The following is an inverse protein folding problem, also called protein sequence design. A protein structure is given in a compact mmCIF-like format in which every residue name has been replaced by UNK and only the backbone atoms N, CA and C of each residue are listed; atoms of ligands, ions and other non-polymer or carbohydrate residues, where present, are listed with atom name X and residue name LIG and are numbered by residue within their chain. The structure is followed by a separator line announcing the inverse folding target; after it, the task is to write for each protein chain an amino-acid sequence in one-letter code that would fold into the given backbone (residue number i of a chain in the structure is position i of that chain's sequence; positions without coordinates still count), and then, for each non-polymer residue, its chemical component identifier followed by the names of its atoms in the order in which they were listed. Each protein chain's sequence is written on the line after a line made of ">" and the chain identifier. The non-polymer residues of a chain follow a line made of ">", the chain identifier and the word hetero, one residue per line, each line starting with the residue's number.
data_IF_196622061256
#
_entry.id   IF_196622061256
#
_cell.length_a   1.000
_cell.length_b   1.000
_cell.length_c   1.000
_cell.angle_alpha   90.00
_cell.angle_beta   90.00
_cell.angle_gamma   90.00
#
_symmetry.space_group_name_H-M   'P 1'
#
loop_
_entity.id
_entity.type
_entity.pdbx_description
1 polymer ?
#
# COMPACT_ATOMS: atom_id res chain seq x y z
N UNK A 1 -7.84 16.36 3.51
CA UNK A 1 -8.53 15.28 2.28
C UNK A 1 -7.96 16.34 0.87
N UNK A 2 -6.65 15.81 0.80
CA UNK A 2 -5.92 15.84 -0.73
C UNK A 2 -6.11 15.05 -1.71
N UNK A 3 -6.36 15.39 -2.59
CA UNK A 3 -6.37 14.94 -4.53
C UNK A 3 -4.85 14.57 -4.38
N UNK A 4 -4.83 13.36 -4.83
CA UNK A 4 -3.24 13.08 -5.31
C UNK A 4 -3.26 11.87 -6.25
N UNK A 5 -2.36 12.04 -7.02
CA UNK A 5 -2.25 10.92 -8.53
C UNK A 5 -1.03 10.22 -8.18
N UNK A 6 -1.17 8.91 -8.05
CA UNK A 6 0.26 7.81 -7.91
C UNK A 6 0.35 7.01 -9.12
N UNK A 7 1.50 6.88 -9.10
CA UNK A 7 1.71 6.03 -10.31
C UNK A 7 1.88 4.42 -9.68
N UNK A 8 1.18 3.88 -10.17
CA UNK A 8 0.83 2.23 -9.95
C UNK A 8 2.47 1.43 -10.64
N UNK A 9 2.60 0.75 -9.87
CA UNK A 9 3.37 -0.32 -10.17
C UNK A 9 2.50 -1.49 -11.47
N UNK A 10 3.31 -2.06 -12.75
CA UNK A 10 2.78 -2.89 -13.61
C UNK A 10 1.63 -3.91 -13.24
N UNK A 11 2.35 -4.36 -12.06
CA UNK A 11 1.49 -5.82 -11.44
C UNK A 11 0.18 -5.06 -11.13
N UNK A 12 -0.21 -4.18 -10.02
CA UNK A 12 -1.17 -4.09 -9.63
C UNK A 12 -1.99 -2.97 -10.85
N UNK A 13 -1.19 -2.69 -11.65
CA UNK A 13 -2.27 -1.70 -12.52
C UNK A 13 -2.88 -2.61 -13.10
N UNK A 14 -2.10 -3.88 -13.57
CA UNK A 14 -2.81 -4.97 -14.39
C UNK A 14 -4.18 -5.59 -13.82
N UNK A 15 -3.63 -5.59 -12.59
CA UNK A 15 -4.38 -6.62 -11.02
C UNK A 15 -5.68 -5.64 -11.34
N UNK A 16 -5.65 -4.44 -11.04
CA UNK A 16 -7.19 -3.32 -11.04
C UNK A 16 -7.42 -3.32 -12.37
N UNK A 17 -7.17 -3.54 -13.24
CA UNK A 17 -7.38 -3.69 -14.60
C UNK A 17 -8.41 -5.16 -14.90
N UNK A 18 -7.92 -6.05 -14.36
CA UNK A 18 -8.59 -6.92 -14.47
C UNK A 18 -9.88 -7.54 -13.63
N UNK A 19 -9.47 -6.69 -12.18
CA UNK A 19 -11.17 -6.53 -11.49
C UNK A 19 -12.32 -5.54 -12.36
N UNK A 20 -11.76 -4.40 -12.90
CA UNK A 20 -12.65 -3.38 -13.43
C UNK A 20 -12.95 -4.04 -14.52
N UNK A 21 -12.47 -5.16 -15.34
CA UNK A 21 -12.52 -5.38 -16.21
C UNK A 21 -14.08 -6.66 -15.92
N UNK A 22 -14.43 -7.07 -14.77
CA UNK A 22 -15.25 -7.96 -14.28
C UNK A 22 -16.50 -7.38 -14.51
N UNK A 23 -17.85 -8.19 -14.72
CA UNK A 23 -18.87 -7.64 -15.23
C UNK A 23 -19.84 -7.52 -13.75
N UNK A 24 -19.35 -7.60 -13.02
CA UNK A 24 -19.96 -6.51 -11.54
C UNK A 24 -19.02 -5.54 -11.19
N UNK A 25 -18.07 -4.85 -11.60
CA UNK A 25 -17.38 -3.88 -11.48
C UNK A 25 -17.81 -2.56 -11.27
N UNK A 26 -17.41 -1.57 -10.00
CA UNK A 26 -18.07 -0.54 -10.02
C UNK A 26 -17.99 0.37 -10.89
N UNK A 27 -18.86 1.54 -11.33
CA UNK A 27 -18.51 2.62 -12.19
C UNK A 27 -18.50 3.63 -11.65
N UNK A 28 -18.99 3.36 -10.14
CA UNK A 28 -19.02 5.10 -9.57
C UNK A 28 -18.72 4.95 -8.18
N UNK A 29 -18.25 5.59 -7.16
CA UNK A 29 -18.10 5.42 -5.86
C UNK A 29 -16.75 4.50 -5.44
N UNK A 30 -16.90 3.32 -4.69
CA UNK A 30 -15.47 2.97 -3.94
C UNK A 30 -15.21 2.05 -4.89
N UNK A 31 -13.71 2.12 -5.06
CA UNK A 31 -13.11 1.07 -6.27
C UNK A 31 -13.41 -0.01 -5.47
N UNK A 32 -13.11 -0.79 -4.17
CA UNK A 32 -13.00 -2.13 -3.76
C UNK A 32 -14.16 -2.50 -2.95
N UNK A 33 -14.93 -3.58 -3.26
CA UNK A 33 -15.87 -4.23 -3.16
C UNK A 33 -15.83 -5.31 -2.76
N UNK A 34 -16.72 -5.27 -1.65
CA UNK A 34 -17.02 -7.57 -0.94
C UNK A 34 -17.14 -7.87 -1.87
N UNK A 35 -16.55 -9.26 -2.10
CA UNK A 35 -17.29 -9.97 -2.53
C UNK A 35 -18.49 -11.45 -1.99
N UNK A 36 -19.14 -11.40 -2.86
CA UNK A 36 -20.50 -12.35 -2.07
C UNK A 36 -20.03 -13.98 -2.51
N UNK A 37 -20.59 -14.75 -1.70
CA UNK A 37 -20.58 -16.11 -1.66
C UNK A 37 -20.70 -16.72 -3.36
N UNK A 38 -21.10 -16.15 -3.78
CA UNK A 38 -21.25 -16.56 -5.44
C UNK A 38 -20.59 -15.83 -6.54
N UNK A 39 -19.40 -15.29 -5.88
CA UNK A 39 -18.17 -14.50 -6.38
C UNK A 39 -18.85 -12.88 -6.65
N UNK A 40 -20.03 -12.95 -6.85
CA UNK A 40 -20.38 -11.58 -7.48
C UNK A 40 -20.09 -10.58 -6.24
N UNK A 41 -19.78 -9.22 -6.83
CA UNK A 41 -19.61 -7.98 -6.37
C UNK A 41 -20.41 -6.95 -5.94
N UNK A 42 -20.37 -6.83 -3.98
CA UNK A 42 -21.70 -6.07 -3.48
C UNK A 42 -21.37 -5.10 -4.41
N UNK A 43 -22.65 -3.82 -3.59
CA UNK A 43 -22.94 -2.61 -4.00
C UNK A 43 -22.29 -1.85 -3.35
N UNK A 44 -22.22 -1.98 -1.84
CA UNK A 44 -21.15 -1.08 -0.94
C UNK A 44 -19.89 -1.23 -1.05
N UNK A 45 -18.88 -0.64 -0.59
CA UNK A 45 -17.50 -0.25 -0.55
C UNK A 45 -17.12 -0.91 0.10
N UNK A 46 -16.10 -1.23 0.55
CA UNK A 46 -15.18 -2.04 1.71
C UNK A 46 -15.26 -1.28 3.02
N UNK A 47 -15.27 -1.95 4.02
CA UNK A 47 -15.06 -0.92 4.99
C UNK A 47 -13.63 -1.03 5.52
N UNK A 48 -12.41 -0.52 6.37
CA UNK A 48 -11.73 0.17 6.99
C UNK A 48 -11.08 -2.00 7.73
N UNK A 49 -12.04 -2.22 8.41
CA UNK A 49 -12.13 -3.51 9.06
C UNK A 49 -12.53 -4.66 7.97
N UNK A 50 -13.32 -4.21 6.87
CA UNK A 50 -13.32 -5.45 5.75
C UNK A 50 -11.89 -5.70 4.67
N UNK A 51 -11.59 -4.40 4.39
CA UNK A 51 -9.88 -4.39 4.08
C UNK A 51 -8.78 -4.94 5.04
N UNK A 52 -8.66 -5.09 6.36
CA UNK A 52 -7.84 -5.41 7.55
C UNK A 52 -8.18 -6.74 7.45
N UNK A 53 -9.43 -7.56 7.66
CA UNK A 53 -9.40 -9.09 7.26
C UNK A 53 -9.16 -10.01 6.10
N UNK A 54 -9.56 -8.68 4.67
CA UNK A 54 -9.13 -9.29 3.71
C UNK A 54 -7.08 -9.76 3.58
N UNK A 55 -6.82 -8.32 4.14
CA UNK A 55 -5.36 -8.56 4.28
C UNK A 55 -4.74 -9.31 4.88
N UNK A 56 -5.38 -10.03 6.10
CA UNK A 56 -4.88 -10.60 7.35
C UNK A 56 -5.59 -12.65 6.51
N UNK A 57 -6.73 -12.67 6.36
CA UNK A 57 -6.80 -13.90 5.35
C UNK A 57 -5.68 -14.13 4.15
N UNK A 58 -5.51 -13.05 3.30
CA UNK A 58 -4.03 -13.20 2.37
C UNK A 58 -2.98 -13.40 2.76
N UNK A 59 -2.61 -12.95 3.97
CA UNK A 59 -1.22 -13.39 4.57
C UNK A 59 -1.05 -14.71 5.17
N UNK A 60 -2.50 -15.49 5.79
CA UNK A 60 -2.18 -16.16 6.11
C UNK A 60 -1.89 -17.70 5.15
N UNK A 61 -2.85 -17.43 3.68
CA UNK A 61 -2.40 -18.35 2.78
C UNK A 61 -0.81 -17.61 2.49
N UNK A 62 -0.31 -17.03 2.53
CA UNK A 62 1.40 -16.71 2.56
C UNK A 62 2.32 -17.37 3.66
N UNK A 63 1.29 -17.82 4.99
CA UNK A 63 1.99 -17.96 6.02
C UNK A 63 2.86 -16.77 7.17
N UNK A 64 1.72 -15.97 6.43
CA UNK A 64 2.03 -14.97 7.52
C UNK A 64 1.11 -14.88 8.49
N UNK A 65 1.40 -15.27 9.90
CA UNK A 65 0.44 -14.70 10.74
C UNK A 65 0.38 -13.54 11.33
N UNK A 66 -1.30 -12.81 11.18
CA UNK A 66 -1.40 -11.22 11.69
C UNK A 66 -1.06 -10.35 11.03
N UNK A 67 -1.22 -10.63 9.30
CA UNK A 67 -0.59 -9.52 8.19
C UNK A 67 -1.45 -8.60 8.57
N UNK A 68 -1.39 -7.67 8.39
CA UNK A 68 -2.15 -6.06 8.73
C UNK A 68 -1.91 -5.13 7.44
N UNK A 69 -2.66 -4.49 7.07
CA UNK A 69 -2.48 -3.39 6.29
C UNK A 69 -1.72 -2.50 6.89
N UNK A 70 -1.32 -2.15 7.71
CA UNK A 70 -0.33 -1.52 8.05
C UNK A 70 1.47 -1.76 7.93
N UNK A 71 1.32 -3.15 8.41
CA UNK A 71 2.32 -3.79 8.12
C UNK A 71 2.70 -3.71 6.45
N UNK A 72 1.94 -3.74 5.96
CA UNK A 72 1.93 -3.69 4.21
C UNK A 72 2.59 -2.32 4.03
N UNK A 73 1.90 -1.03 4.52
CA UNK A 73 2.20 -0.02 4.53
C UNK A 73 4.05 -0.11 5.03
N UNK A 74 4.07 -0.24 6.34
CA UNK A 74 5.53 -0.56 6.76
C UNK A 74 6.75 -1.10 5.62
N UNK A 75 6.18 -2.36 5.03
CA UNK A 75 6.73 -2.92 4.17
C UNK A 75 7.38 -1.74 2.94
N UNK A 76 6.08 -1.13 2.69
CA UNK A 76 6.49 -0.25 1.43
C UNK A 76 7.46 1.17 1.82
N UNK A 77 7.13 1.54 3.36
CA UNK A 77 7.55 2.61 3.79
C UNK A 77 9.13 2.43 3.89
N UNK A 78 9.49 1.49 4.21
CA UNK A 78 11.02 0.57 4.32
C UNK A 78 11.81 0.38 3.15
N UNK A 79 10.89 -0.11 2.10
CA UNK A 79 11.59 -0.80 0.53
C UNK A 79 11.89 0.52 0.24
N UNK A 80 10.82 1.24 0.25
CA UNK A 80 11.48 3.22 -0.26
C UNK A 80 12.05 3.74 0.24
N UNK A 81 12.64 3.64 1.30
CA UNK A 81 13.21 4.24 2.15
C UNK A 81 15.03 3.47 1.64
N UNK A 82 14.72 2.60 1.52
CA UNK A 82 15.98 1.60 1.36
C UNK A 82 16.69 1.64 -0.29
N UNK A 83 15.39 2.06 -1.34
CA UNK A 83 15.71 2.46 -2.52
C UNK A 83 15.92 3.73 -2.70
N UNK A 84 16.76 4.52 -1.53
CA UNK A 84 17.05 5.83 -1.55
C UNK A 84 16.33 7.25 -1.93
N UNK A 85 14.99 6.90 -1.48
CA UNK A 85 13.53 7.57 -1.66
C UNK A 85 13.83 8.97 -0.70
N UNK A 86 13.86 10.37 -1.03
CA UNK A 86 13.38 11.56 -0.23
C UNK A 86 12.81 11.29 0.55
N UNK A 87 12.96 11.98 2.21
CA UNK A 87 11.78 11.63 2.88
C UNK A 87 10.45 12.38 3.07
N UNK A 88 10.99 13.90 2.19
CA UNK A 88 9.69 14.51 1.77
C UNK A 88 9.11 13.96 0.10
N UNK A 89 9.44 13.33 -0.60
CA UNK A 89 8.96 12.32 -1.55
C UNK A 89 8.19 11.62 -0.77
N UNK A 90 8.33 10.84 0.78
CA UNK A 90 8.13 9.45 0.74
C UNK A 90 6.94 10.25 1.65
N UNK A 91 6.93 11.06 2.72
CA UNK A 91 5.72 12.03 3.08
C UNK A 91 4.49 12.41 1.90
N UNK A 92 5.01 12.97 1.05
CA UNK A 92 3.95 13.24 0.29
C UNK A 92 3.56 11.60 -0.65
N UNK A 93 4.06 11.02 -1.07
CA UNK A 93 3.57 9.44 -1.49
C UNK A 93 2.67 8.59 -0.35
N UNK A 94 3.14 9.12 0.96
CA UNK A 94 2.53 8.21 2.05
C UNK A 94 0.98 8.87 2.44
N UNK A 95 1.06 10.04 1.85
CA UNK A 95 0.43 11.00 3.27
C UNK A 95 0.25 11.65 4.14
N UNK A 96 1.06 11.10 4.85
CA UNK A 96 1.94 11.31 5.86
C UNK A 96 1.80 13.12 6.42
N UNK A 97 0.85 13.85 7.38
CA UNK A 97 0.95 16.01 7.56
C UNK A 97 2.09 15.92 8.14
N UNK A 98 3.57 14.89 8.65
CA UNK A 98 4.35 15.78 8.69
C UNK A 98 5.28 14.76 8.31
N UNK A 99 7.12 15.23 8.53
CA UNK A 99 7.85 14.28 8.15
C UNK A 99 8.28 13.38 9.04
N UNK A 100 7.80 13.06 10.39
CA UNK A 100 8.59 12.37 11.23
C UNK A 100 8.47 11.21 11.11
N UNK A 101 7.59 10.29 10.57
CA UNK A 101 7.69 9.31 9.84
C UNK A 101 8.43 8.98 8.96
N UNK A 102 8.06 9.84 8.03
CA UNK A 102 9.06 9.31 6.91
C UNK A 102 10.48 9.33 7.06
N UNK A 103 11.21 10.60 7.69
CA UNK A 103 12.52 10.71 8.11
C UNK A 103 13.10 9.31 9.08
N UNK A 104 11.94 8.82 9.74
CA UNK A 104 11.88 7.83 10.90
C UNK A 104 12.92 6.26 9.58
N UNK A 105 11.59 6.51 8.63
CA UNK A 105 12.35 5.05 7.79
C UNK A 105 13.33 5.41 7.56
N UNK A 106 13.87 6.20 6.49
CA UNK A 106 15.00 7.07 5.74
C UNK A 106 16.18 6.62 6.89
N UNK A 107 16.24 7.29 8.34
CA UNK A 107 17.35 7.18 9.49
C UNK A 107 17.41 5.81 9.66
N UNK A 108 16.30 5.10 9.47
CA UNK A 108 16.38 4.09 10.08
C UNK A 108 17.37 2.62 9.06
N UNK A 109 17.25 2.65 7.88
CA UNK A 109 18.30 2.51 6.45
C UNK A 109 19.13 3.44 6.63
N UNK A 110 20.05 4.26 6.99
CA UNK A 110 20.61 5.30 6.70
C UNK A 110 21.76 4.35 7.51
N UNK A 111 23.20 4.56 6.94
CA UNK A 111 24.79 4.27 7.53
C UNK A 111 25.27 5.47 7.40
N UNK A 112 25.53 6.01 8.88
CA UNK A 112 26.64 7.51 8.62
C UNK A 112 27.51 7.50 8.09
N UNK A 113 28.12 6.46 7.61
CA UNK A 113 29.36 6.80 6.48
C UNK A 113 29.12 6.46 5.07
N UNK A 114 27.85 5.86 4.64
CA UNK A 114 28.03 5.17 3.36
C UNK A 114 28.31 5.67 1.89
N UNK A 115 28.44 7.12 2.62
CA UNK A 115 28.74 7.93 1.22
C UNK A 115 30.25 8.80 1.54
N UNK A 116 31.14 8.24 2.88
CA UNK A 116 32.12 8.61 2.81
C UNK A 116 33.10 7.47 2.13
N UNK A 117 33.66 8.11 1.17
CA UNK A 117 34.98 7.01 0.55
C UNK A 117 36.29 6.85 1.34
N UNK A 118 36.09 5.39 2.18
CA UNK A 118 37.67 4.94 3.31
C UNK A 118 38.92 4.48 2.65
N UNK A 119 38.41 4.41 1.00
CA UNK A 119 39.78 3.71 0.32
C UNK A 119 39.73 4.23 -1.24
#
# INVERSE_FOLDING_TARGET
>A
NKEQVHHLTRDTREALKTYLDHGDAPTSGLILRRSKKNEELGAAGMSERAITGRVEFLGQKLGIDNLSAHDCRHYWATSAARHGTDPFVLQEAGGWSSLAMPRRYVEDNDIANKDVKLE
#
